data_IF_199449227966
#
_entry.id   IF_199449227966
#
_cell.length_a   1.000
_cell.length_b   1.000
_cell.length_c   1.000
_cell.angle_alpha   90.00
_cell.angle_beta   90.00
_cell.angle_gamma   90.00
#
_symmetry.space_group_name_H-M   'P 1'
#
loop_
_entity.id
_entity.type
_entity.pdbx_description
1 polymer ?
#
# COMPACT_ATOMS: atom_id res chain seq x y z
N UNK A 1 2.07 -24.28 -8.41
CA UNK A 1 2.97 -23.16 -9.04
C UNK A 1 4.39 -23.07 -8.11
N UNK A 2 5.62 -23.21 -8.59
CA UNK A 2 6.32 -24.13 -7.88
C UNK A 2 7.64 -22.54 -7.92
N UNK A 3 7.60 -21.67 -8.36
CA UNK A 3 8.24 -20.08 -8.94
C UNK A 3 9.01 -19.21 -7.86
N UNK A 4 7.90 -19.46 -6.79
CA UNK A 4 7.83 -18.42 -5.78
C UNK A 4 9.10 -18.26 -5.42
N UNK A 5 10.05 -19.38 -5.31
CA UNK A 5 11.25 -19.66 -4.84
C UNK A 5 12.64 -19.10 -5.56
N UNK A 6 12.40 -19.22 -6.73
CA UNK A 6 13.86 -19.48 -7.34
C UNK A 6 14.04 -17.60 -8.04
N UNK A 7 13.24 -17.03 -8.29
CA UNK A 7 13.80 -15.40 -8.62
C UNK A 7 14.55 -14.86 -7.39
N UNK A 8 13.10 -14.88 -6.69
CA UNK A 8 14.11 -13.84 -5.23
C UNK A 8 15.13 -14.44 -4.72
N UNK A 9 15.33 -15.73 -4.38
CA UNK A 9 15.79 -16.40 -3.50
C UNK A 9 17.26 -16.74 -4.80
N UNK A 10 17.17 -16.83 -6.01
CA UNK A 10 17.92 -16.76 -7.12
C UNK A 10 19.26 -15.25 -6.95
N UNK A 11 18.65 -14.39 -6.64
CA UNK A 11 18.73 -13.11 -6.60
C UNK A 11 19.32 -12.48 -5.14
N UNK A 12 19.02 -13.07 -4.07
CA UNK A 12 19.24 -12.56 -2.76
C UNK A 12 20.52 -14.09 -2.41
N UNK A 13 20.50 -15.28 -3.01
CA UNK A 13 21.75 -16.08 -3.30
C UNK A 13 22.20 -15.99 -4.11
N UNK A 14 22.18 -14.87 -5.08
CA UNK A 14 24.00 -14.22 -6.40
C UNK A 14 24.73 -13.55 -5.87
N UNK A 15 23.70 -12.72 -4.29
CA UNK A 15 24.46 -11.69 -3.71
C UNK A 15 25.37 -12.08 -2.74
N UNK A 16 24.69 -13.36 -1.83
CA UNK A 16 25.36 -14.16 -0.83
C UNK A 16 26.90 -14.75 -1.49
N UNK A 17 26.90 -15.27 -2.86
CA UNK A 17 28.26 -15.48 -3.39
C UNK A 17 29.45 -14.42 -3.26
N UNK A 18 28.76 -13.57 -3.22
CA UNK A 18 29.78 -12.50 -3.44
C UNK A 18 30.59 -11.70 -2.41
N UNK A 19 30.03 -11.74 -1.12
CA UNK A 19 30.91 -11.58 0.31
C UNK A 19 30.54 -12.76 1.10
N UNK A 20 31.76 -13.50 2.12
CA UNK A 20 31.36 -13.89 3.26
C UNK A 20 31.47 -13.19 4.36
N UNK A 21 30.02 -13.49 5.34
CA UNK A 21 29.94 -13.54 6.46
C UNK A 21 29.76 -11.86 7.49
N UNK A 22 28.60 -11.61 7.58
CA UNK A 22 27.73 -11.28 8.85
C UNK A 22 26.71 -10.56 9.20
N UNK A 23 26.08 -10.23 8.29
CA UNK A 23 25.38 -9.39 8.23
C UNK A 23 23.73 -10.19 7.36
N UNK A 24 23.30 -10.99 7.37
CA UNK A 24 21.83 -11.73 6.83
C UNK A 24 20.72 -10.95 6.61
N UNK A 25 20.10 -9.91 7.92
CA UNK A 25 18.91 -8.56 7.36
C UNK A 25 20.36 -7.58 6.20
N UNK A 26 21.05 -7.41 6.28
CA UNK A 26 21.61 -6.36 5.50
C UNK A 26 21.65 -6.89 3.78
N UNK A 27 21.88 -8.05 3.56
CA UNK A 27 21.54 -8.53 2.10
C UNK A 27 20.02 -8.56 1.64
N UNK A 28 19.03 -9.17 2.55
CA UNK A 28 18.09 -9.00 2.72
C UNK A 28 17.16 -8.06 1.69
N UNK A 29 17.53 -6.84 2.67
CA UNK A 29 17.45 -5.79 2.43
C UNK A 29 17.87 -4.99 0.96
N UNK A 30 19.39 -5.04 0.59
CA UNK A 30 19.99 -4.93 -0.68
C UNK A 30 18.98 -5.73 -1.62
N UNK A 31 18.58 -6.84 -1.56
CA UNK A 31 17.66 -7.71 -2.79
C UNK A 31 16.25 -6.75 -2.87
N UNK A 32 15.67 -6.45 -1.54
CA UNK A 32 14.23 -5.93 -1.69
C UNK A 32 14.43 -4.36 -2.22
N UNK A 33 15.56 -3.76 -2.00
CA UNK A 33 15.37 -2.55 -2.20
C UNK A 33 15.78 -2.38 -4.07
N UNK A 34 16.70 -3.40 -4.51
CA UNK A 34 16.98 -3.82 -6.09
C UNK A 34 15.55 -4.17 -6.57
N UNK A 35 14.71 -4.97 -6.13
CA UNK A 35 13.69 -5.34 -6.87
C UNK A 35 12.38 -4.35 -7.00
N UNK A 36 12.50 -3.40 -6.04
CA UNK A 36 12.23 -1.85 -5.80
C UNK A 36 12.93 -0.87 -7.10
N UNK A 37 13.77 -1.16 -7.39
CA UNK A 37 14.46 -0.16 -8.62
C UNK A 37 13.72 -0.78 -9.83
N UNK A 38 13.82 -2.25 -9.97
CA UNK A 38 13.52 -2.87 -11.25
C UNK A 38 12.17 -2.54 -11.32
N UNK A 39 11.23 -2.82 -10.32
CA UNK A 39 9.78 -2.18 -11.09
C UNK A 39 10.13 -0.56 -10.78
N UNK A 40 10.39 0.26 -10.52
CA UNK A 40 10.42 1.56 -10.79
C UNK A 40 11.21 1.57 -12.28
N UNK A 41 12.20 1.19 -12.99
CA UNK A 41 12.31 1.20 -14.44
C UNK A 41 11.38 0.36 -15.49
N UNK A 42 10.67 -0.74 -14.98
CA UNK A 42 9.31 -1.23 -15.58
C UNK A 42 8.12 -0.26 -15.09
N UNK A 43 8.64 0.80 -15.11
CA UNK A 43 6.69 1.97 -14.61
C UNK A 43 6.14 1.23 -13.75
N UNK A 44 6.05 -0.02 -12.72
CA UNK A 44 5.11 -0.81 -12.11
C UNK A 44 5.06 0.01 -10.69
N UNK A 45 5.63 1.03 -9.86
CA UNK A 45 5.46 1.57 -8.95
C UNK A 45 5.08 2.88 -9.05
N UNK A 46 3.92 3.02 -8.89
CA UNK A 46 3.19 4.32 -8.73
C UNK A 46 2.95 5.13 -7.13
N UNK A 47 3.90 6.69 -7.21
CA UNK A 47 3.51 7.22 -6.12
C UNK A 47 3.09 8.38 -5.95
N UNK A 48 2.75 9.26 -7.32
CA UNK A 48 2.06 9.97 -7.44
C UNK A 48 0.47 10.05 -8.09
N UNK A 49 -0.23 11.26 -8.42
CA UNK A 49 -1.61 11.00 -8.82
C UNK A 49 -0.91 10.45 -10.32
N UNK A 50 -1.86 9.23 -10.56
CA UNK A 50 -1.68 8.61 -12.28
C UNK A 50 -2.21 7.38 -11.79
N UNK A 51 -1.96 6.52 -12.94
CA UNK A 51 -2.70 4.88 -12.93
C UNK A 51 -1.51 3.80 -13.46
N UNK A 52 -1.47 2.80 -12.87
CA UNK A 52 -0.42 2.21 -13.45
C UNK A 52 -1.08 0.39 -14.05
N UNK A 53 -0.96 0.07 -15.21
CA UNK A 53 -1.38 -1.09 -16.00
C UNK A 53 -0.06 -1.48 -16.49
N UNK A 54 0.25 -3.03 -15.68
CA UNK A 54 1.24 -3.40 -15.97
C UNK A 54 0.98 -3.92 -17.45
N UNK A 55 1.67 -3.79 -18.41
CA UNK A 55 1.61 -4.05 -19.59
C UNK A 55 1.24 -5.98 -19.83
N UNK A 56 -0.17 -6.23 -20.44
CA UNK A 56 -0.54 -7.57 -20.51
C UNK A 56 -0.76 -8.14 -19.12
N UNK A 57 -0.65 -7.28 -17.90
CA UNK A 57 -1.36 -7.79 -16.60
C UNK A 57 -3.30 -7.07 -16.55
N UNK A 58 -4.23 -8.06 -15.91
CA UNK A 58 -5.29 -7.69 -15.81
C UNK A 58 -5.65 -6.39 -14.45
N UNK A 59 -4.13 -6.05 -13.93
CA UNK A 59 -4.00 -4.96 -12.89
C UNK A 59 -4.02 -3.57 -13.52
N UNK A 60 -5.16 -2.94 -12.94
CA UNK A 60 -5.68 -1.23 -13.20
C UNK A 60 -5.59 -0.93 -11.66
N UNK A 61 -4.58 0.42 -11.10
CA UNK A 61 -4.86 1.12 -10.10
C UNK A 61 -5.07 2.22 -10.90
N UNK A 62 -5.72 3.34 -9.76
CA UNK A 62 -5.47 4.60 -10.46
C UNK A 62 -5.50 5.29 -8.56
N UNK A 63 -4.27 6.63 -8.72
CA UNK A 63 -3.83 7.27 -7.65
C UNK A 63 -4.21 8.42 -7.74
N UNK A 64 -4.84 9.68 -6.90
CA UNK A 64 -5.10 10.72 -7.03
C UNK A 64 -4.72 11.25 -5.48
N UNK A 65 -3.89 12.19 -4.98
CA UNK A 65 -3.74 13.23 -4.19
C UNK A 65 -3.83 14.35 -4.52
N UNK A 66 -4.52 15.15 -3.50
CA UNK A 66 -4.41 16.77 -3.96
C UNK A 66 -4.67 17.40 -2.21
N UNK A 67 -3.86 18.17 -2.61
CA UNK A 67 -3.54 18.97 -1.50
C UNK A 67 -4.86 19.93 -1.30
N UNK A 68 -4.91 20.12 0.27
CA UNK A 68 -5.98 21.09 0.90
C UNK A 68 -5.43 22.41 0.75
N UNK A 69 -5.61 23.06 1.99
CA UNK A 69 -5.28 24.61 1.85
C UNK A 69 -4.48 24.96 3.28
N UNK A 70 -4.15 23.24 4.42
CA UNK A 70 -3.91 23.57 5.32
C UNK A 70 -2.16 23.74 5.48
N UNK A 71 -1.71 23.76 4.23
CA UNK A 71 0.36 23.86 4.29
C UNK A 71 0.56 23.39 2.99
N UNK A 72 1.74 22.40 3.06
CA UNK A 72 2.47 21.28 2.48
C UNK A 72 1.53 19.89 2.09
N UNK A 73 1.36 19.29 1.23
CA UNK A 73 0.34 18.32 1.43
C UNK A 73 1.24 17.26 1.53
N UNK A 74 0.50 16.58 3.01
CA UNK A 74 1.03 15.85 3.87
C UNK A 74 0.53 14.14 3.63
N UNK A 75 -0.09 13.95 2.88
CA UNK A 75 -0.86 13.12 2.18
C UNK A 75 0.28 12.23 1.43
N UNK A 76 0.66 10.74 1.51
CA UNK A 76 1.18 10.05 0.68
C UNK A 76 0.35 9.17 -0.19
N UNK A 77 0.74 8.11 -1.34
CA UNK A 77 0.38 6.98 -1.47
C UNK A 77 1.37 5.98 -2.43
N UNK A 78 1.33 4.99 -2.23
CA UNK A 78 1.71 4.00 -3.66
C UNK A 78 1.12 2.67 -3.92
N UNK A 79 1.42 2.36 -4.99
CA UNK A 79 0.84 1.28 -5.67
C UNK A 79 1.88 0.44 -6.38
N UNK A 80 2.29 -0.45 -6.15
CA UNK A 80 3.65 -1.52 -6.15
C UNK A 80 2.83 -2.92 -6.69
N UNK A 81 2.80 -3.05 -8.12
CA UNK A 81 3.07 -4.40 -8.92
C UNK A 81 3.69 -5.13 -8.92
N UNK A 82 3.56 -6.22 -9.38
CA UNK A 82 4.39 -7.57 -9.40
C UNK A 82 5.32 -7.56 -8.13
N UNK A 83 4.50 -7.35 -6.87
CA UNK A 83 5.32 -6.91 -5.82
C UNK A 83 5.88 -8.35 -5.13
N UNK A 84 7.16 -7.68 -4.95
CA UNK A 84 8.22 -8.83 -4.64
C UNK A 84 8.81 -9.76 -5.51
N UNK A 85 8.33 -9.18 -7.38
CA UNK A 85 9.07 -9.71 -7.93
C UNK A 85 7.53 -10.97 -8.59
N UNK A 86 6.38 -10.90 -7.72
CA UNK A 86 5.53 -11.48 -7.87
C UNK A 86 4.09 -10.97 -8.76
N UNK A 87 3.95 -11.75 -9.95
CA UNK A 87 3.29 -11.68 -11.05
C UNK A 87 1.69 -11.29 -10.62
N UNK A 88 1.46 -12.15 -9.56
CA UNK A 88 0.04 -12.52 -9.04
C UNK A 88 0.01 -11.52 -7.87
N UNK A 89 1.10 -10.67 -7.55
CA UNK A 89 0.93 -9.75 -6.20
C UNK A 89 1.34 -8.51 -6.43
N UNK A 90 0.27 -7.35 -5.52
CA UNK A 90 0.31 -6.60 -5.92
C UNK A 90 0.47 -5.87 -3.87
N UNK A 91 1.27 -4.87 -4.04
CA UNK A 91 0.99 -3.79 -2.88
C UNK A 91 0.65 -2.05 -3.33
N UNK A 92 -0.24 -1.95 -2.11
CA UNK A 92 -0.86 -0.68 -2.06
C UNK A 92 -0.93 0.01 -0.74
N UNK A 93 -0.61 1.16 -0.41
CA UNK A 93 -0.99 2.08 0.65
C UNK A 93 -0.92 3.85 0.77
N UNK A 94 -1.68 3.56 1.21
CA UNK A 94 -2.60 5.56 2.00
C UNK A 94 -1.68 5.86 2.74
N UNK A 95 -1.17 6.92 3.28
CA UNK A 95 -0.46 7.53 4.60
C UNK A 95 -0.65 9.10 4.77
N UNK A 96 -1.97 8.92 5.46
CA UNK A 96 -2.15 10.37 6.20
C UNK A 96 -0.98 11.18 7.06
N UNK A 97 -0.46 11.97 6.98
CA UNK A 97 0.83 12.60 7.23
C UNK A 97 0.01 14.17 8.68
N UNK A 98 0.41 14.21 9.77
CA UNK A 98 -0.17 14.96 10.38
C UNK A 98 1.10 15.44 11.24
N UNK A 99 0.75 16.73 12.23
CA UNK A 99 2.02 17.21 12.87
C UNK A 99 2.81 18.07 11.68
N UNK A 100 3.83 18.93 12.73
CA UNK A 100 4.56 19.71 11.45
C UNK A 100 5.73 19.14 10.61
N UNK A 101 6.08 17.56 10.81
CA UNK A 101 6.80 16.83 10.09
C UNK A 101 6.32 16.12 9.54
N UNK A 102 4.68 15.95 9.22
CA UNK A 102 3.74 14.93 9.05
C UNK A 102 3.98 14.22 7.79
N UNK A 103 4.33 15.51 6.63
CA UNK A 103 4.96 14.71 4.91
C UNK A 103 5.96 14.84 4.98
N UNK A 104 7.21 14.56 5.51
CA UNK A 104 8.52 13.89 5.65
C UNK A 104 8.33 12.06 6.34
N UNK A 105 7.58 12.22 7.45
CA UNK A 105 6.79 11.13 8.27
C UNK A 105 5.94 9.80 7.69
N UNK A 106 5.14 10.75 6.90
CA UNK A 106 4.36 9.76 5.89
C UNK A 106 5.03 9.26 4.61
N UNK A 107 5.85 10.17 3.69
CA UNK A 107 6.92 9.59 2.85
C UNK A 107 8.34 8.59 3.47
N UNK A 108 8.65 9.52 4.39
CA UNK A 108 9.70 7.53 5.14
C UNK A 108 8.91 6.21 5.65
N UNK A 109 7.51 6.60 5.68
CA UNK A 109 6.51 5.05 6.04
C UNK A 109 6.53 4.57 4.53
N UNK A 110 5.81 5.11 3.74
CA UNK A 110 5.55 4.75 2.26
C UNK A 110 6.83 3.98 1.57
N UNK A 111 8.02 4.62 1.58
CA UNK A 111 9.32 4.11 1.32
C UNK A 111 9.92 2.80 2.19
N UNK A 112 9.30 2.49 3.07
CA UNK A 112 10.23 1.63 4.14
C UNK A 112 9.61 0.61 4.45
N UNK A 113 7.88 0.77 4.39
CA UNK A 113 6.93 -0.17 4.32
C UNK A 113 7.06 -1.47 3.66
N UNK A 114 6.84 -1.25 2.41
CA UNK A 114 7.00 -2.35 1.79
C UNK A 114 8.27 -3.18 1.57
N UNK A 115 9.35 -2.11 1.79
CA UNK A 115 10.85 -3.16 1.71
C UNK A 115 10.92 -3.61 2.95
N UNK A 116 11.01 -3.29 4.43
CA UNK A 116 10.39 -4.27 5.25
C UNK A 116 9.62 -5.05 5.52
N UNK A 117 8.58 -5.20 4.42
CA UNK A 117 7.65 -6.42 4.24
C UNK A 117 8.49 -7.35 3.70
N UNK A 118 8.86 -7.42 2.92
CA UNK A 118 9.54 -7.84 1.55
C UNK A 118 10.55 -9.01 2.48
N UNK A 119 11.45 -8.04 3.61
CA UNK A 119 12.97 -8.29 4.26
C UNK A 119 11.80 -9.88 4.81
N UNK A 120 10.70 -9.63 5.93
CA UNK A 120 10.19 -10.02 6.89
C UNK A 120 9.67 -11.14 6.32
N UNK A 121 9.01 -11.17 5.04
CA UNK A 121 8.43 -12.21 4.10
C UNK A 121 9.42 -12.88 4.13
N UNK A 122 11.30 -12.39 3.61
CA UNK A 122 11.77 -13.65 3.07
C UNK A 122 12.28 -14.33 4.13
N UNK A 123 12.67 -13.56 5.42
CA UNK A 123 12.78 -14.31 6.42
C UNK A 123 12.06 -15.35 6.81
N UNK A 124 10.63 -15.20 6.84
CA UNK A 124 9.89 -16.51 7.30
C UNK A 124 9.84 -17.24 6.33
N UNK A 125 9.59 -17.03 5.26
CA UNK A 125 9.99 -18.03 3.99
C UNK A 125 11.18 -18.89 4.39
N UNK A 126 12.76 -18.31 4.88
CA UNK A 126 13.72 -19.17 4.77
C UNK A 126 13.27 -20.15 6.00
N UNK A 127 12.69 -19.86 6.78
CA UNK A 127 12.51 -20.80 8.37
C UNK A 127 11.66 -21.51 7.90
N UNK A 128 10.58 -21.64 7.04
CA UNK A 128 9.04 -22.23 6.83
C UNK A 128 9.83 -23.50 5.97
N UNK A 129 9.89 -24.62 5.91
CA UNK A 129 10.09 -25.66 5.09
C UNK A 129 9.62 -26.77 4.51
N UNK A 130 8.30 -26.39 4.27
CA UNK A 130 7.02 -26.84 3.91
C UNK A 130 5.88 -26.77 3.11
N UNK A 131 5.21 -27.74 2.45
CA UNK A 131 4.44 -27.36 1.38
C UNK A 131 2.98 -25.77 1.13
N UNK A 132 2.78 -25.33 0.51
CA UNK A 132 2.03 -24.15 0.54
C UNK A 132 1.27 -23.96 1.70
N UNK A 133 0.82 -23.31 2.00
CA UNK A 133 0.32 -22.98 3.54
C UNK A 133 -1.36 -22.61 3.27
N UNK A 134 -2.14 -23.71 4.40
CA UNK A 134 -3.63 -23.14 4.16
C UNK A 134 -3.77 -21.68 4.24
N UNK A 135 -5.54 -21.22 3.55
CA UNK A 135 -5.77 -19.78 3.82
C UNK A 135 -5.32 -19.14 5.25
N UNK A 136 -5.54 -19.83 6.53
CA UNK A 136 -6.03 -19.50 7.83
C UNK A 136 -4.29 -19.35 7.80
N UNK A 137 -3.29 -20.53 7.77
CA UNK A 137 -2.12 -20.27 7.89
C UNK A 137 -1.07 -18.92 7.46
N UNK A 138 -1.79 -18.61 5.94
CA UNK A 138 -1.53 -17.83 5.32
C UNK A 138 -1.70 -16.18 6.01
N UNK A 139 -3.28 -16.20 6.40
CA UNK A 139 -3.25 -14.99 7.16
C UNK A 139 -2.26 -14.81 8.39
N UNK A 140 -2.06 -16.16 9.27
CA UNK A 140 -1.41 -16.19 10.46
C UNK A 140 0.20 -15.26 10.02
N UNK A 141 0.73 -15.97 8.76
CA UNK A 141 1.92 -15.19 8.66
C UNK A 141 1.58 -13.72 8.21
N UNK A 142 0.59 -13.29 7.26
CA UNK A 142 1.10 -11.93 7.33
C UNK A 142 0.43 -11.21 8.30
N UNK A 143 -0.63 -11.68 9.33
CA UNK A 143 -0.88 -11.08 10.13
C UNK A 143 0.45 -10.83 11.18
N UNK A 144 1.21 -11.54 11.28
CA UNK A 144 3.01 -11.67 11.90
C UNK A 144 3.89 -10.71 11.64
N UNK A 145 3.48 -10.81 9.76
CA UNK A 145 4.81 -10.21 8.77
C UNK A 145 4.77 -8.47 9.32
N UNK A 146 2.84 -7.76 9.16
CA UNK A 146 2.66 -6.32 9.47
C UNK A 146 3.05 -5.92 10.44
N UNK A 147 2.55 -6.49 11.37
CA UNK A 147 3.08 -6.58 13.04
C UNK A 147 4.91 -6.14 13.39
N UNK A 148 5.27 -7.25 12.61
CA UNK A 148 6.54 -6.91 12.69
C UNK A 148 7.01 -5.90 11.78
N UNK A 149 7.15 -5.66 10.83
CA UNK A 149 6.60 -4.60 9.65
C UNK A 149 6.75 -3.16 10.48
N UNK A 150 5.41 -2.94 10.99
CA UNK A 150 5.09 -1.85 11.93
C UNK A 150 6.17 -1.31 13.00
N UNK A 151 6.61 -2.71 13.51
CA UNK A 151 7.66 -2.31 14.79
C UNK A 151 8.61 -2.00 13.68
N UNK A 152 9.28 -2.50 12.95
CA UNK A 152 10.69 -2.28 12.33
C UNK A 152 10.28 -0.72 11.77
N UNK A 153 9.31 -0.68 10.85
CA UNK A 153 9.13 0.91 10.65
C UNK A 153 8.99 2.61 11.47
N UNK A 154 8.71 1.76 12.62
CA UNK A 154 8.14 2.70 14.09
C UNK A 154 9.81 2.79 14.59
N UNK A 155 10.47 2.07 14.80
CA UNK A 155 11.46 2.22 15.08
C UNK A 155 12.80 2.81 14.88
N UNK A 156 12.83 2.51 12.89
CA UNK A 156 13.44 3.12 11.82
C UNK A 156 13.13 4.89 12.10
N UNK A 157 12.07 5.20 12.44
CA UNK A 157 11.41 6.96 12.66
C UNK A 157 11.59 7.03 13.44
N UNK A 158 11.78 6.66 15.03
CA UNK A 158 12.41 6.36 16.20
C UNK A 158 13.54 7.57 16.36
N UNK A 159 14.74 6.31 15.27
CA UNK A 159 16.28 6.71 15.31
C UNK A 159 16.61 7.89 14.44
N UNK A 160 15.24 8.11 13.42
CA UNK A 160 15.62 8.73 12.16
C UNK A 160 16.40 10.39 12.64
N UNK A 161 17.24 10.72 13.19
CA UNK A 161 18.05 12.48 12.96
C UNK A 161 17.59 13.41 12.79
N UNK A 162 17.11 13.27 11.73
CA UNK A 162 16.38 14.47 10.57
C UNK A 162 14.94 14.49 10.84
N UNK A 163 14.03 13.65 11.19
CA UNK A 163 12.85 14.18 11.02
C UNK A 163 12.28 14.12 12.21
N UNK A 164 11.75 14.90 12.94
CA UNK A 164 11.19 14.77 14.64
C UNK A 164 9.57 14.57 14.20
N UNK A 165 9.81 13.62 14.63
CA UNK A 165 8.36 12.49 14.78
C UNK A 165 7.85 12.34 16.38
N UNK A 166 8.35 13.36 17.26
CA UNK A 166 8.05 13.20 18.76
C UNK A 166 6.05 13.94 18.74
N UNK A 167 6.09 14.97 17.64
CA UNK A 167 4.88 15.49 17.50
C UNK A 167 4.27 15.25 15.61
N UNK A 168 4.74 14.59 15.19
CA UNK A 168 4.40 14.41 13.88
C UNK A 168 4.42 12.98 14.02
N UNK A 169 3.20 12.10 13.02
CA UNK A 169 2.88 10.72 12.35
C UNK A 169 2.26 11.17 11.26
N UNK A 170 2.03 9.66 10.89
CA UNK A 170 0.90 9.15 9.61
C UNK A 170 0.34 8.23 10.33
N UNK A 171 -0.95 8.26 9.35
CA UNK A 171 -1.88 6.83 9.54
C UNK A 171 -0.99 5.87 7.94
N UNK A 172 -1.89 4.46 8.11
CA UNK A 172 -1.04 4.23 7.65
C UNK A 172 -2.15 2.93 6.89
N UNK A 173 -2.40 2.73 6.09
CA UNK A 173 -3.58 1.76 5.65
C UNK A 173 -2.96 1.30 3.82
N UNK A 174 -2.87 -0.29 4.38
CA UNK A 174 -2.02 -1.00 3.27
C UNK A 174 -2.93 -2.45 2.95
N UNK A 175 -2.82 -2.76 1.66
CA UNK A 175 -3.51 -3.60 1.20
C UNK A 175 -2.16 -4.26 0.57
N UNK A 176 -2.42 -5.64 0.71
CA UNK A 176 -1.26 -7.03 -0.02
C UNK A 176 -2.57 -7.66 -0.58
N UNK A 177 -2.68 -7.48 -2.18
CA UNK A 177 -3.21 -8.31 -3.13
C UNK A 177 -2.12 -10.04 -3.29
N UNK A 178 -2.64 -10.84 -3.09
CA UNK A 178 -1.95 -11.90 -3.52
C UNK A 178 -3.16 -12.99 -4.36
N UNK A 179 -2.79 -13.10 -5.61
CA UNK A 179 -4.05 -14.25 -6.40
C UNK A 179 -5.72 -13.38 -5.94
N UNK A 180 -6.64 -14.02 -5.72
CA UNK A 180 -7.62 -13.75 -5.20
C UNK A 180 -8.43 -13.24 -3.71
N UNK A 181 -6.76 -13.26 -2.83
CA UNK A 181 -6.96 -12.91 -1.86
C UNK A 181 -6.64 -11.47 -1.63
N UNK A 182 -7.09 -10.50 -0.81
CA UNK A 182 -6.66 -9.19 -0.10
C UNK A 182 -6.47 -9.20 1.19
N UNK A 183 -5.12 -8.59 1.68
CA UNK A 183 -4.72 -8.73 3.15
C UNK A 183 -4.63 -7.33 3.58
N UNK A 184 -5.71 -6.50 4.52
CA UNK A 184 -5.90 -5.09 4.62
C UNK A 184 -5.11 -5.02 6.31
N UNK A 185 -4.08 -4.43 5.97
CA UNK A 185 -3.49 -3.44 7.57
C UNK A 185 -3.80 -2.30 7.58
N UNK A 186 -5.03 -1.93 8.59
CA UNK A 186 -4.97 -0.06 9.01
C UNK A 186 -4.09 0.07 10.42
N UNK A 187 -3.98 0.96 10.90
CA UNK A 187 -3.12 2.26 11.94
C UNK A 187 -3.60 3.51 11.47
N UNK A 188 -4.86 4.19 12.36
CA UNK A 188 -5.26 5.26 12.16
C UNK A 188 -6.12 5.39 11.11
N UNK A 189 -6.97 6.49 10.43
CA UNK A 189 -8.60 6.78 10.47
C UNK A 189 -8.23 6.89 9.00
N UNK A 190 -7.64 6.01 8.34
CA UNK A 190 -7.67 5.83 6.67
C UNK A 190 -8.67 4.91 6.64
N UNK A 191 -9.22 5.15 5.36
CA UNK A 191 -10.74 3.86 5.29
C UNK A 191 -10.32 3.06 3.51
N UNK A 192 -10.60 1.94 3.79
CA UNK A 192 -10.70 0.97 2.77
C UNK A 192 -12.29 0.51 2.26
N UNK A 193 -12.63 0.94 1.15
CA UNK A 193 -14.13 0.12 0.76
C UNK A 193 -13.73 -0.59 -0.43
N UNK A 194 -14.83 -1.70 -0.09
CA UNK A 194 -14.11 -2.71 -1.54
C UNK A 194 -15.88 -2.40 -2.12
N UNK A 195 -15.89 -2.86 -3.22
CA UNK A 195 -17.03 -2.25 -4.12
C UNK A 195 -17.20 -3.89 -4.56
N UNK A 196 -18.76 -4.34 -4.21
CA UNK A 196 -19.00 -6.33 -4.73
C UNK A 196 -19.73 -6.06 -5.38
N UNK A 197 -20.54 -7.55 -5.88
CA UNK A 197 -21.64 -7.54 -6.69
C UNK A 197 -22.29 -8.65 -5.13
N UNK A 198 -24.06 -8.07 -4.57
CA UNK A 198 -24.23 -9.00 -3.96
C UNK A 198 -25.13 -10.41 -4.64
N UNK A 199 -25.51 -10.87 -3.54
CA UNK A 199 -26.10 -12.40 -4.36
C UNK A 199 -27.43 -11.61 -4.96
N UNK A 200 -27.88 -10.91 -5.16
CA UNK A 200 -29.40 -10.19 -5.78
C UNK A 200 -28.64 -9.19 -7.31
N UNK A 201 -27.32 -9.66 -7.47
CA UNK A 201 -26.54 -8.84 -8.48
C UNK A 201 -26.43 -6.94 -8.83
N UNK A 202 -26.58 -6.79 -7.12
CA UNK A 202 -26.94 -5.53 -7.11
C UNK A 202 -25.47 -4.86 -6.64
N UNK A 203 -24.75 -3.28 -7.21
CA UNK A 203 -22.99 -2.98 -6.78
C UNK A 203 -23.25 -2.97 -4.76
N UNK A 204 -22.86 -3.03 -4.36
CA UNK A 204 -22.70 -3.10 -2.70
C UNK A 204 -21.35 -2.59 -2.91
N UNK A 205 -21.73 -1.69 -1.12
CA UNK A 205 -20.49 -1.67 -0.67
C UNK A 205 -20.01 -1.90 0.83
N UNK A 206 -19.16 -2.75 0.66
CA UNK A 206 -18.16 -3.06 2.14
C UNK A 206 -17.01 -2.50 2.39
N UNK A 207 -17.13 -2.22 3.83
CA UNK A 207 -16.28 -1.39 4.59
C UNK A 207 -15.37 -2.27 4.97
N UNK A 208 -13.95 -2.34 4.92
CA UNK A 208 -13.13 -3.22 5.34
C UNK A 208 -12.42 -2.96 6.16
N UNK A 209 -11.94 -1.75 6.74
CA UNK A 209 -11.38 -1.29 7.78
C UNK A 209 -12.60 -0.77 8.77
N UNK A 210 -12.26 -0.30 10.12
CA UNK A 210 -12.95 0.27 11.46
C UNK A 210 -11.98 1.59 11.45
N UNK A 211 -12.89 2.66 11.29
CA UNK A 211 -12.63 3.66 11.35
C UNK A 211 -13.78 4.44 12.00
N UNK A 212 -13.59 5.55 13.22
CA UNK A 212 -14.32 6.78 13.58
C UNK A 212 -14.69 7.62 12.59
N UNK A 213 -14.82 7.11 10.79
CA UNK A 213 -15.79 8.32 10.45
C UNK A 213 -17.04 7.12 9.85
N UNK A 214 -18.10 7.93 9.07
CA UNK A 214 -19.49 7.76 8.57
C UNK A 214 -19.03 7.27 7.18
N UNK A 215 -19.62 5.95 7.13
CA UNK A 215 -19.88 5.16 5.91
C UNK A 215 -20.13 6.11 4.41
N UNK A 216 -19.40 5.79 3.86
CA UNK A 216 -19.68 6.43 2.44
C UNK A 216 -20.24 6.05 1.32
N UNK A 217 -21.57 5.13 0.97
CA UNK A 217 -22.06 4.34 0.61
C UNK A 217 -21.77 4.89 -0.95
N UNK A 218 -21.62 6.33 -1.40
CA UNK A 218 -21.26 7.73 -2.52
C UNK A 218 -20.52 7.15 -3.10
N UNK A 219 -19.13 6.23 -2.72
CA UNK A 219 -18.05 6.40 -3.30
C UNK A 219 -18.07 5.09 -4.27
N UNK A 220 -18.66 4.46 -4.58
CA UNK A 220 -18.70 3.43 -5.02
C UNK A 220 -20.07 4.02 -6.20
N UNK A 221 -20.94 4.66 -5.87
CA UNK A 221 -21.68 5.23 -6.99
C UNK A 221 -20.91 5.86 -7.91
N UNK A 222 -20.05 6.64 -7.19
CA UNK A 222 -19.01 7.58 -7.92
C UNK A 222 -17.72 7.19 -8.68
N UNK A 223 -17.30 6.07 -8.23
CA UNK A 223 -16.02 4.90 -9.02
C UNK A 223 -17.00 4.38 -9.92
N UNK A 224 -18.10 4.08 -10.10
CA UNK A 224 -18.73 2.90 -10.60
C UNK A 224 -19.85 4.00 -11.96
N UNK A 225 -19.64 4.94 -12.04
CA UNK A 225 -20.42 6.26 -12.72
C UNK A 225 -19.02 6.41 -13.56
N UNK A 226 -17.55 6.14 -13.39
CA UNK A 226 -16.67 7.05 -13.94
C UNK A 226 -16.75 6.07 -15.39
N UNK A 227 -16.92 6.76 -16.74
CA UNK A 227 -16.82 5.79 -17.89
C UNK A 227 -15.02 5.51 -18.12
N UNK A 228 -14.34 6.07 -17.61
CA UNK A 228 -12.72 6.12 -17.34
C UNK A 228 -12.15 5.38 -16.23
N UNK A 229 -11.92 4.33 -16.02
CA UNK A 229 -11.24 3.41 -14.65
C UNK A 229 -9.87 4.18 -14.26
N UNK A 230 -9.02 4.88 -15.31
CA UNK A 230 -7.95 5.80 -14.78
C UNK A 230 -8.26 7.05 -13.71
N UNK A 231 -9.06 7.41 -14.05
CA UNK A 231 -10.06 8.53 -13.41
C UNK A 231 -10.58 8.51 -12.28
N UNK A 232 -10.81 7.64 -12.26
CA UNK A 232 -11.53 6.76 -10.58
C UNK A 232 -11.18 7.66 -9.57
N UNK A 233 -9.69 7.55 -9.25
CA UNK A 233 -9.42 8.32 -7.66
C UNK A 233 -9.54 9.59 -8.14
N UNK A 234 -9.48 10.31 -9.25
CA UNK A 234 -9.62 11.75 -9.07
C UNK A 234 -10.69 12.20 -8.97
N UNK A 235 -11.97 11.23 -9.70
CA UNK A 235 -13.12 11.62 -9.37
C UNK A 235 -13.98 12.04 -8.33
N UNK A 236 -13.55 10.27 -7.49
CA UNK A 236 -14.06 10.49 -5.87
C UNK A 236 -13.45 11.34 -5.16
N UNK A 237 -11.77 12.05 -5.44
CA UNK A 237 -11.47 13.20 -4.92
C UNK A 237 -12.25 14.55 -4.98
N UNK A 238 -12.51 14.88 -6.57
CA UNK A 238 -13.48 15.98 -6.79
C UNK A 238 -14.67 16.14 -6.14
N UNK A 239 -15.20 14.67 -5.94
CA UNK A 239 -16.66 14.89 -5.67
C UNK A 239 -16.18 15.16 -4.17
N UNK A 240 -15.47 14.59 -3.35
CA UNK A 240 -15.33 14.35 -1.62
C UNK A 240 -15.37 15.59 -1.53
N UNK A 241 -14.67 16.47 -2.62
CA UNK A 241 -14.12 18.33 -2.01
C UNK A 241 -15.30 19.08 -2.55
N UNK A 242 -16.30 18.41 -3.87
CA UNK A 242 -17.90 19.57 -3.62
C UNK A 242 -17.97 19.57 -2.32
N UNK A 243 -18.24 17.88 -2.21
CA UNK A 243 -19.44 17.66 -0.56
C UNK A 243 -18.50 18.63 0.52
N UNK A 244 -17.07 19.08 0.70
CA UNK A 244 -16.86 19.03 2.05
C UNK A 244 -17.19 21.10 1.70
N UNK A 245 -16.79 21.44 0.28
CA UNK A 245 -16.94 22.84 0.23
C UNK A 245 -18.67 23.52 0.58
N UNK A 246 -19.64 22.42 0.40
CA UNK A 246 -20.80 22.69 0.23
C UNK A 246 -21.40 21.91 1.87
N UNK A 247 -20.94 21.26 2.65
CA UNK A 247 -21.05 21.28 3.97
C UNK A 247 -20.07 21.95 4.90
N UNK A 248 -19.02 22.48 4.66
CA UNK A 248 -18.14 22.82 5.66
C UNK A 248 -17.59 24.32 4.79
N UNK A 249 -18.68 25.27 4.31
CA UNK A 249 -18.36 26.20 4.12
C UNK A 249 -17.06 27.30 5.55
N UNK A 250 -15.94 28.20 4.74
CA UNK A 250 -15.07 28.65 5.55
C UNK A 250 -14.54 27.63 5.89
N UNK A 251 -14.50 26.55 6.20
CA UNK A 251 -13.21 25.29 6.95
C UNK A 251 -12.26 25.41 6.03
N UNK A 252 -11.13 25.37 6.52
CA UNK A 252 -10.13 24.89 5.55
C UNK A 252 -9.71 23.44 5.40
N UNK A 253 -10.10 23.02 3.91
CA UNK A 253 -10.11 21.63 3.69
C UNK A 253 -8.53 20.82 3.97
N UNK A 254 -8.64 19.46 4.65
CA UNK A 254 -7.37 19.22 4.68
C UNK A 254 -6.60 18.68 3.24
N UNK A 255 -5.61 17.39 3.11
CA UNK A 255 -5.20 16.64 2.22
C UNK A 255 -6.19 15.84 2.14
N UNK A 256 -6.57 15.00 0.47
CA UNK A 256 -7.21 14.38 0.42
C UNK A 256 -6.21 13.28 -0.62
N UNK A 257 -6.11 11.91 -0.52
CA UNK A 257 -5.64 11.23 -1.63
C UNK A 257 -6.63 10.06 -1.26
N UNK A 258 -6.57 9.36 -2.67
CA UNK A 258 -7.11 8.13 -2.66
C UNK A 258 -6.46 7.20 -4.25
N UNK A 259 -6.58 5.43 -3.52
CA UNK A 259 -6.38 4.60 -4.84
C UNK A 259 -7.85 3.89 -4.91
N UNK A 260 -7.88 3.33 -6.40
CA UNK A 260 -8.94 2.73 -6.70
C UNK A 260 -7.97 1.15 -7.35
N UNK A 261 -8.20 0.14 -6.38
CA UNK A 261 -7.93 -1.01 -7.22
C UNK A 261 -9.07 -1.88 -7.49
N UNK A 262 -8.54 -1.96 -9.46
CA UNK A 262 -9.64 -2.92 -9.77
C UNK A 262 -9.23 -4.09 -10.16
N UNK A 263 -10.29 -5.32 -9.60
CA UNK A 263 -9.52 -6.54 -9.35
C UNK A 263 -10.60 -7.23 -10.46
N UNK A 264 -10.00 -7.85 -11.57
CA UNK A 264 -11.15 -9.07 -12.43
C UNK A 264 -11.08 -10.30 -11.99
N UNK A 265 -12.55 -10.53 -12.09
CA UNK A 265 -13.53 -11.64 -12.12
C UNK A 265 -12.70 -12.69 -13.48
#
# INVERSE_FOLDING_TARGET
MGHFSSMFNSLARSFSNKKAQNNSKSYVKEAADEMAREAKKKAMILKSSGCVNADGSNNLASVFSRRGEKGVNQDCAIVWEEFGCQEDMMFCGIFDGHGPWGHFVSKQVRNSMPISLLCNWQETLSQTTLAEPETDQRFAIWKHLYLKTCADVDQELQHHRKIDTFNSGTTALTIVRQGEVIYVANVGDSRAVLATVSEEGSLTAVQLTVDFKPNIPQAIDIVSSTAERPKAAKRLVEQAVRAWNKKRRGIAMDDISAVCLFFHS
#
